data_IF_645729946507
#
_entry.id   IF_645729946507
#
_cell.length_a   1.000
_cell.length_b   1.000
_cell.length_c   1.000
_cell.angle_alpha   90.00
_cell.angle_beta   90.00
_cell.angle_gamma   90.00
#
_symmetry.space_group_name_H-M   'P 1'
#
loop_
_entity.id
_entity.type
_entity.pdbx_description
1 polymer ?
#
# COMPACT_ATOMS: atom_id res chain seq x y z
N UNK A 1 4.99 -7.62 -18.06
CA UNK A 1 5.64 -6.63 -16.89
C UNK A 1 4.72 -7.16 -15.78
N UNK A 2 5.41 -7.30 -14.55
CA UNK A 2 4.93 -7.95 -13.26
C UNK A 2 4.55 -6.11 -12.79
N UNK A 3 3.29 -5.66 -12.62
CA UNK A 3 2.84 -4.50 -11.92
C UNK A 3 3.19 -4.69 -10.33
N UNK A 4 3.82 -3.74 -10.07
CA UNK A 4 4.34 -3.71 -8.54
C UNK A 4 2.95 -3.72 -7.29
N UNK A 5 3.34 -4.54 -6.38
CA UNK A 5 2.38 -4.71 -5.23
C UNK A 5 1.51 -3.52 -5.03
N UNK A 6 2.17 -2.79 -4.96
CA UNK A 6 1.68 -1.20 -4.00
C UNK A 6 0.42 -0.54 -4.86
N UNK A 7 0.69 -1.44 -6.48
CA UNK A 7 -0.45 -0.49 -7.31
C UNK A 7 -1.50 -1.91 -7.39
N UNK A 8 -1.07 -2.32 -7.37
CA UNK A 8 -2.29 -3.80 -7.30
C UNK A 8 -2.96 -4.37 -6.41
N UNK A 9 -2.34 -4.05 -5.14
CA UNK A 9 -3.39 -4.35 -3.92
C UNK A 9 -4.72 -4.18 -3.44
N UNK A 10 -5.13 -4.46 -2.52
CA UNK A 10 -6.52 -4.19 -2.09
C UNK A 10 -6.88 -3.29 -1.32
N UNK A 11 -5.99 -2.93 -0.96
CA UNK A 11 -5.30 -2.04 0.21
C UNK A 11 -4.69 -0.46 -0.21
N UNK A 12 -4.52 -0.69 -1.40
CA UNK A 12 -3.88 0.32 -1.94
C UNK A 12 -4.54 1.36 -2.67
N UNK A 13 -4.80 2.52 -2.62
CA UNK A 13 -6.12 3.56 -2.85
C UNK A 13 -5.38 4.69 -3.97
N UNK A 14 -4.22 4.97 -3.14
CA UNK A 14 -2.99 6.37 -4.34
C UNK A 14 -2.17 5.94 -4.35
N UNK A 15 -1.66 6.24 -5.23
CA UNK A 15 0.08 5.55 -5.47
C UNK A 15 0.97 7.03 -5.26
N UNK A 16 1.49 7.32 -4.36
CA UNK A 16 2.27 8.39 -4.35
C UNK A 16 3.78 8.54 -4.79
N UNK A 17 4.62 9.61 -4.92
CA UNK A 17 6.37 9.10 -5.35
C UNK A 17 7.11 8.29 -4.41
N UNK A 18 6.94 8.82 -3.17
CA UNK A 18 7.77 8.16 -2.04
C UNK A 18 6.66 7.18 -1.54
N UNK A 19 5.36 7.37 -1.00
CA UNK A 19 4.40 6.28 -0.27
C UNK A 19 3.29 6.06 -0.62
N UNK A 20 2.78 5.61 -0.58
CA UNK A 20 1.11 4.50 -0.83
C UNK A 20 0.39 4.60 -0.05
N UNK A 21 -1.09 5.66 -0.33
CA UNK A 21 -2.46 5.62 0.04
C UNK A 21 -2.87 4.47 0.83
N UNK A 22 -3.39 4.10 1.85
CA UNK A 22 -3.72 2.85 1.96
C UNK A 22 -4.88 2.73 3.09
N UNK A 23 -6.10 2.14 3.02
CA UNK A 23 -7.13 1.32 3.76
C UNK A 23 -6.44 1.32 5.13
N UNK A 24 -7.46 1.64 6.66
CA UNK A 24 -6.94 0.93 7.70
C UNK A 24 -6.86 -0.06 8.11
N UNK A 25 -7.64 -1.21 6.55
CA UNK A 25 -7.42 -2.65 6.67
C UNK A 25 -5.98 -3.24 6.67
N UNK A 26 -5.09 -2.08 6.02
CA UNK A 26 -3.66 -2.32 5.64
C UNK A 26 -2.81 -2.76 7.23
N UNK A 27 -2.54 -3.71 7.54
CA UNK A 27 -1.09 -3.97 8.83
C UNK A 27 -0.14 -3.78 8.52
N UNK A 28 0.22 -3.11 7.70
CA UNK A 28 1.54 -2.22 7.24
C UNK A 28 1.20 -0.70 7.50
N UNK A 29 -0.02 -0.30 7.08
CA UNK A 29 0.01 1.25 7.57
C UNK A 29 0.51 1.78 8.89
N UNK A 30 0.69 3.31 8.56
CA UNK A 30 1.50 4.13 9.52
C UNK A 30 0.38 5.48 9.40
N UNK A 31 0.10 6.18 10.21
CA UNK A 31 -0.53 7.09 9.94
C UNK A 31 0.47 8.27 10.26
N UNK A 32 0.32 9.46 9.19
CA UNK A 32 0.76 10.72 8.88
C UNK A 32 0.15 11.66 8.95
N UNK A 33 0.15 12.92 10.02
CA UNK A 33 -0.89 14.35 9.65
C UNK A 33 -2.20 13.75 9.61
N UNK A 34 -2.48 12.87 10.01
CA UNK A 34 -4.12 12.10 9.82
C UNK A 34 -4.26 11.31 8.50
N UNK A 35 -3.68 10.93 7.76
CA UNK A 35 -3.47 9.81 6.70
C UNK A 35 -2.70 8.88 6.93
N UNK A 36 -3.58 7.92 6.36
CA UNK A 36 -2.39 6.41 6.59
C UNK A 36 -2.49 6.12 5.11
N UNK A 37 -0.65 5.78 5.54
CA UNK A 37 0.05 5.84 4.49
C UNK A 37 1.09 4.33 4.81
N UNK A 38 1.39 3.40 3.82
CA UNK A 38 2.43 2.65 3.89
C UNK A 38 3.82 2.99 2.25
N UNK A 39 5.32 2.53 2.76
CA UNK A 39 6.15 2.71 1.89
C UNK A 39 5.98 2.07 1.02
N UNK A 40 6.58 2.31 -0.51
CA UNK A 40 6.69 1.13 -1.64
C UNK A 40 7.24 0.30 -1.13
N UNK A 41 8.45 0.34 -0.40
CA UNK A 41 9.35 -1.30 -0.18
C UNK A 41 8.25 -2.32 0.89
N UNK A 42 7.65 -1.70 1.82
CA UNK A 42 6.79 -2.33 2.65
C UNK A 42 5.80 -2.91 1.91
N UNK A 43 5.13 -2.42 0.86
CA UNK A 43 4.38 -3.15 0.66
C UNK A 43 4.72 -4.55 -0.74
N UNK A 44 5.78 -3.96 -1.34
CA UNK A 44 6.36 -5.30 -1.84
C UNK A 44 6.70 -6.23 -1.20
N UNK A 45 7.24 -6.11 0.07
CA UNK A 45 7.33 -7.16 0.97
C UNK A 45 6.21 -7.56 1.75
N UNK A 46 5.15 -7.03 1.47
CA UNK A 46 3.93 -7.42 1.96
C UNK A 46 2.96 -8.61 1.93
N UNK A 47 3.12 -9.79 3.02
CA UNK A 47 2.85 -10.89 3.17
C UNK A 47 1.24 -11.08 3.00
N UNK A 48 0.57 -10.38 3.20
CA UNK A 48 -0.31 -9.72 3.59
C UNK A 48 -1.17 -9.26 2.12
N UNK A 49 0.11 -9.32 0.93
CA UNK A 49 -0.63 -8.50 -0.13
C UNK A 49 -2.25 -9.06 -0.99
N UNK A 50 -3.04 -9.16 -1.22
CA UNK A 50 -4.13 -9.44 -2.09
C UNK A 50 -4.02 -8.29 -3.64
N UNK A 51 -4.23 -8.73 -4.41
CA UNK A 51 -4.76 -8.43 -5.43
C UNK A 51 -6.24 -7.53 -5.69
N UNK A 52 -6.20 -6.20 -6.30
CA UNK A 52 -7.76 -5.97 -6.27
C UNK A 52 -8.07 -6.54 -7.64
N UNK A 53 -9.37 -6.93 -7.38
CA UNK A 53 -10.55 -7.51 -8.53
C UNK A 53 -10.91 -6.13 -9.31
#
# INVERSE_FOLDING_TARGET
MNEPKYKTCIHSQKVGQIAVYVDPGCQKATMIKGTLVSSKQRCEECRSWKERK
#
